data_IF_140392405736
#
_entry.id   IF_140392405736
#
_cell.length_a   1.000
_cell.length_b   1.000
_cell.length_c   1.000
_cell.angle_alpha   90.00
_cell.angle_beta   90.00
_cell.angle_gamma   90.00
#
_symmetry.space_group_name_H-M   'P 1'
#
loop_
_entity.id
_entity.type
_entity.pdbx_description
1 polymer ?
#
# COMPACT_ATOMS: atom_id res chain seq x y z
N UNK A 1 23.10 -15.93 4.36
CA UNK A 1 21.55 -16.81 4.44
C UNK A 1 20.99 -14.31 4.25
N UNK A 2 21.38 -13.65 3.47
CA UNK A 2 21.23 -12.62 3.50
C UNK A 2 20.12 -11.98 2.85
N UNK A 3 19.85 -13.02 1.69
CA UNK A 3 18.48 -12.91 0.71
C UNK A 3 17.08 -12.36 1.42
N UNK A 4 16.45 -12.52 2.58
CA UNK A 4 15.39 -12.72 3.02
C UNK A 4 14.95 -11.35 3.83
N UNK A 5 15.85 -10.64 4.13
CA UNK A 5 16.25 -8.86 4.48
C UNK A 5 16.06 -8.23 3.20
N UNK A 6 16.42 -8.40 2.06
CA UNK A 6 16.54 -8.06 0.74
C UNK A 6 15.02 -8.42 0.28
N UNK A 7 14.44 -9.38 0.22
CA UNK A 7 12.74 -9.13 -0.28
C UNK A 7 12.37 -8.58 0.78
N UNK A 8 12.35 -8.39 1.95
CA UNK A 8 11.54 -7.51 2.69
C UNK A 8 11.42 -6.19 2.30
N UNK A 9 12.70 -5.57 1.81
CA UNK A 9 13.23 -4.09 2.05
C UNK A 9 12.67 -3.77 0.33
N UNK A 10 12.75 -4.95 -0.55
CA UNK A 10 12.33 -4.99 -2.09
C UNK A 10 10.68 -4.56 -1.93
N UNK A 11 9.31 -5.51 -1.04
CA UNK A 11 8.24 -5.37 -1.06
C UNK A 11 8.13 -3.98 -0.26
N UNK A 12 8.63 -3.53 0.65
CA UNK A 12 8.29 -2.30 0.82
C UNK A 12 8.85 -1.00 -0.12
N UNK A 13 9.69 -1.21 -1.25
CA UNK A 13 9.80 -0.11 -2.35
C UNK A 13 8.49 -0.81 -2.88
N UNK A 14 8.50 -1.73 -3.61
CA UNK A 14 7.25 -1.63 -4.05
C UNK A 14 6.05 -1.08 -3.88
N UNK A 15 5.64 -1.43 -2.58
CA UNK A 15 4.77 -0.98 -1.96
C UNK A 15 4.74 0.72 -1.83
N UNK A 16 5.75 1.58 -1.70
CA UNK A 16 5.41 2.73 -1.96
C UNK A 16 5.57 3.17 -3.65
N UNK A 17 6.36 2.61 -4.38
CA UNK A 17 5.50 2.84 -5.92
C UNK A 17 4.37 2.88 -6.29
N UNK A 18 3.58 1.57 -6.07
CA UNK A 18 2.90 1.23 -6.60
C UNK A 18 1.79 2.08 -5.89
N UNK A 19 1.86 2.39 -4.26
CA UNK A 19 0.65 3.47 -3.66
C UNK A 19 1.53 5.44 -4.58
N UNK A 20 2.37 5.31 -4.98
CA UNK A 20 2.68 6.35 -5.73
C UNK A 20 2.12 6.78 -7.31
N UNK A 21 2.50 5.54 -7.76
CA UNK A 21 1.54 5.35 -9.06
C UNK A 21 -0.10 5.44 -8.51
N UNK A 22 -0.71 4.87 -7.88
CA UNK A 22 -2.16 4.57 -7.52
C UNK A 22 -2.40 6.72 -7.35
N UNK A 23 -1.87 7.04 -6.44
CA UNK A 23 -2.18 8.90 -6.11
C UNK A 23 -1.75 9.49 -7.87
N UNK A 24 -0.82 9.19 -8.64
CA UNK A 24 -0.97 9.97 -9.53
C UNK A 24 -1.93 9.68 -10.71
N UNK A 25 -2.47 8.39 -10.90
CA UNK A 25 -3.31 7.63 -11.81
C UNK A 25 -4.86 8.34 -11.45
N UNK A 26 -5.15 8.58 -9.89
CA UNK A 26 -6.68 9.28 -9.30
C UNK A 26 -6.17 10.44 -9.88
N UNK A 27 -5.12 11.18 -9.64
CA UNK A 27 -5.18 13.14 -10.16
C UNK A 27 -5.91 13.28 -11.14
N UNK A 28 -4.70 12.09 -12.17
CA UNK A 28 -5.03 12.33 -13.76
C UNK A 28 -6.60 11.88 -14.06
N UNK A 29 -7.17 11.23 -13.40
CA UNK A 29 -8.58 10.71 -13.91
C UNK A 29 -9.59 11.65 -13.33
N UNK A 30 -9.48 12.49 -11.67
CA UNK A 30 -9.87 13.75 -11.33
C UNK A 30 -9.63 14.67 -12.54
N UNK A 31 -8.65 15.30 -13.13
CA UNK A 31 -8.49 16.77 -13.45
C UNK A 31 -8.71 16.33 -15.13
N UNK A 32 -8.86 14.99 -15.55
CA UNK A 32 -9.52 14.72 -17.24
C UNK A 32 -11.21 15.10 -17.72
N UNK A 33 -11.65 14.97 -16.20
CA UNK A 33 -13.20 14.94 -16.19
C UNK A 33 -13.49 13.90 -16.87
N UNK A 34 -13.05 12.54 -17.06
CA UNK A 34 -13.03 11.05 -17.55
C UNK A 34 -14.14 10.66 -16.58
N UNK A 35 -15.29 10.96 -16.75
CA UNK A 35 -16.23 10.27 -15.89
C UNK A 35 -16.54 8.39 -16.25
N UNK A 36 -15.71 7.66 -16.18
CA UNK A 36 -15.54 6.03 -16.11
C UNK A 36 -16.84 6.20 -14.84
N UNK A 37 -17.95 6.19 -15.42
CA UNK A 37 -18.70 5.42 -14.70
C UNK A 37 -18.97 4.26 -13.93
N UNK A 38 -19.37 4.32 -12.68
CA UNK A 38 -19.68 2.95 -12.08
C UNK A 38 -18.69 1.53 -11.69
N UNK A 39 -17.86 1.73 -12.57
CA UNK A 39 -16.94 0.61 -12.50
C UNK A 39 -15.45 0.90 -11.96
N UNK A 40 -15.27 2.01 -11.87
CA UNK A 40 -13.53 2.68 -11.51
C UNK A 40 -13.20 2.59 -9.72
N UNK A 41 -14.29 2.36 -9.11
CA UNK A 41 -13.96 1.64 -7.64
C UNK A 41 -13.07 0.13 -7.60
N UNK A 42 -12.89 -0.51 -8.52
CA UNK A 42 -12.61 -1.82 -8.48
C UNK A 42 -10.94 -1.40 -8.91
N UNK A 43 -10.41 -0.37 -9.70
CA UNK A 43 -8.95 -0.03 -9.93
C UNK A 43 -8.82 0.38 -8.49
N UNK A 44 -9.71 1.05 -7.76
CA UNK A 44 -8.29 1.62 -6.57
C UNK A 44 -8.91 0.79 -5.60
N UNK A 45 -9.65 -0.16 -5.20
CA UNK A 45 -9.82 -1.08 -4.32
C UNK A 45 -8.22 -2.50 -4.62
N UNK A 46 -8.34 -2.35 -6.03
CA UNK A 46 -7.30 -3.44 -6.48
C UNK A 46 -5.74 -2.77 -5.93
N UNK A 47 -5.68 -1.69 -6.35
CA UNK A 47 -4.64 -0.97 -6.11
C UNK A 47 -3.88 -1.04 -4.43
N UNK A 48 -5.18 -0.72 -3.50
CA UNK A 48 -5.20 -0.71 -2.30
C UNK A 48 -5.04 -2.32 -1.92
N UNK A 49 -5.62 -3.36 -2.43
CA UNK A 49 -5.21 -4.90 -2.14
C UNK A 49 -3.95 -5.33 -2.18
N UNK A 50 -3.25 -4.43 -3.43
CA UNK A 50 -1.74 -4.93 -3.74
C UNK A 50 -0.81 -4.17 -2.96
N UNK A 51 -0.98 -2.99 -2.33
CA UNK A 51 0.12 -1.91 -1.42
C UNK A 51 -0.42 -3.13 0.30
N UNK A 52 -1.15 -3.39 0.17
CA UNK A 52 -1.44 -4.33 1.68
C UNK A 52 -0.99 -5.76 1.80
N UNK A 53 -1.29 -6.02 0.37
CA UNK A 53 -0.67 -7.73 0.03
C UNK A 53 0.77 -7.64 0.35
N UNK A 54 1.56 -6.34 -0.44
CA UNK A 54 2.90 -6.35 -0.45
C UNK A 54 3.53 -6.04 0.77
N UNK A 55 2.93 -4.87 1.38
CA UNK A 55 3.72 -4.62 2.70
C UNK A 55 3.05 -5.65 4.29
N UNK A 56 2.25 -6.51 3.59
CA UNK A 56 1.94 -7.81 4.87
C UNK A 56 2.86 -8.89 4.17
N UNK A 57 3.51 -9.06 3.16
CA UNK A 57 5.04 -9.91 2.87
C UNK A 57 6.14 -9.73 3.24
N UNK A 58 5.86 -8.33 2.73
CA UNK A 58 7.27 -7.82 3.19
C UNK A 58 7.76 -7.82 5.15
N UNK A 59 6.49 -7.51 5.64
CA UNK A 59 6.18 -7.37 7.34
C UNK A 59 6.91 -9.04 7.60
N UNK A 60 6.47 -9.96 6.87
CA UNK A 60 6.42 -11.21 7.53
C UNK A 60 8.31 -11.58 7.19
N UNK A 61 8.55 -11.20 5.83
CA UNK A 61 10.01 -11.62 5.42
C UNK A 61 10.85 -10.68 6.47
N UNK A 62 10.39 -9.47 6.60
CA UNK A 62 11.32 -8.64 7.56
C UNK A 62 11.30 -9.34 9.31
N UNK A 63 10.26 -9.61 9.38
CA UNK A 63 10.92 -10.97 11.12
C UNK A 63 11.67 -12.21 10.69
N UNK A 64 11.27 -12.38 10.00
CA UNK A 64 12.46 -13.87 9.38
C UNK A 64 13.75 -13.26 8.91
N UNK A 65 14.01 -11.90 8.75
CA UNK A 65 15.34 -11.79 8.54
C UNK A 65 16.27 -11.68 9.22
N UNK A 66 17.75 -11.81 8.93
CA UNK A 66 18.73 -11.72 9.48
C UNK A 66 18.92 -10.17 11.16
N UNK A 67 18.98 -10.09 11.80
CA UNK A 67 19.49 -9.38 12.44
C UNK A 67 20.93 -8.21 11.09
N UNK A 68 20.08 -7.19 10.79
CA UNK A 68 20.53 -6.02 10.02
C UNK A 68 19.85 -4.79 10.07
N UNK A 69 20.81 -3.43 9.97
CA UNK A 69 19.55 -2.30 9.78
C UNK A 69 18.44 -2.01 9.29
N UNK A 70 19.04 -2.60 8.00
CA UNK A 70 17.94 -3.10 6.69
C UNK A 70 16.89 -3.46 6.98
N UNK A 71 16.82 -4.41 8.07
CA UNK A 71 15.40 -5.64 8.42
C UNK A 71 14.59 -4.52 9.49
N UNK A 72 15.21 -3.47 10.60
CA UNK A 72 14.39 -2.60 11.07
C UNK A 72 13.86 -1.80 10.59
N UNK A 73 14.65 -1.04 9.56
CA UNK A 73 13.80 -0.16 7.94
C UNK A 73 12.81 -1.02 7.79
N UNK A 74 13.02 -1.84 7.11
CA UNK A 74 11.63 -2.54 6.02
C UNK A 74 10.94 -2.99 7.26
N UNK A 75 11.06 -3.32 8.61
CA UNK A 75 10.01 -3.75 9.17
C UNK A 75 8.95 -2.56 9.70
N UNK A 76 9.67 -1.34 9.72
CA UNK A 76 9.15 -0.07 10.08
C UNK A 76 8.46 0.32 9.27
N UNK A 77 8.86 0.48 7.71
CA UNK A 77 8.18 0.62 7.04
C UNK A 77 7.01 -0.28 6.48
N UNK A 78 6.70 -1.69 6.28
CA UNK A 78 6.13 -1.83 6.29
C UNK A 78 4.47 -2.13 6.99
N UNK A 79 5.18 -1.96 8.45
CA UNK A 79 4.11 -1.52 9.68
C UNK A 79 3.35 -0.13 9.34
N UNK A 80 4.48 0.88 8.94
CA UNK A 80 3.86 2.00 8.56
C UNK A 80 2.59 1.91 7.19
N UNK A 81 3.33 1.16 6.15
CA UNK A 81 2.16 1.65 4.79
C UNK A 81 1.02 0.46 5.76
N UNK A 82 1.32 -0.71 6.29
CA UNK A 82 -0.34 -1.18 6.80
C UNK A 82 -1.30 -0.24 7.39
N UNK A 83 -0.49 0.77 8.64
CA UNK A 83 -1.10 1.43 9.46
C UNK A 83 -1.85 2.36 8.13
N UNK A 84 -1.06 3.01 7.53
CA UNK A 84 -1.71 4.04 6.64
C UNK A 84 -2.92 3.37 5.65
N UNK A 85 -2.60 2.40 4.80
CA UNK A 85 -3.98 1.73 4.21
C UNK A 85 -4.92 1.61 5.14
N UNK A 86 -4.78 0.82 6.53
CA UNK A 86 -5.91 0.31 7.42
C UNK A 86 -7.12 1.83 7.73
N UNK A 87 -5.95 2.89 8.25
CA UNK A 87 -6.57 4.11 8.25
C UNK A 87 -7.74 4.60 7.46
N UNK A 88 -6.68 4.39 5.93
CA UNK A 88 -7.65 5.28 4.66
C UNK A 88 -8.60 4.37 4.56
N UNK A 89 -8.79 3.05 4.65
CA UNK A 89 -10.05 1.83 4.46
C UNK A 89 -10.84 2.13 5.84
N UNK A 90 -10.65 3.01 6.65
CA UNK A 90 -11.79 3.54 7.72
C UNK A 90 -12.33 4.40 7.33
N UNK A 91 -11.67 5.14 7.11
CA UNK A 91 -11.76 6.60 6.71
C UNK A 91 -13.35 6.62 5.31
N UNK A 92 -12.77 5.79 4.42
CA UNK A 92 -13.71 5.39 2.87
C UNK A 92 -14.90 4.70 3.76
N UNK A 93 -15.17 3.73 4.38
CA UNK A 93 -16.10 2.83 5.13
C UNK A 93 -17.11 4.12 5.75
N UNK A 94 -16.25 5.06 6.37
CA UNK A 94 -17.02 6.48 7.62
C UNK A 94 -17.22 7.01 6.08
N UNK A 95 -16.93 7.44 5.08
CA UNK A 95 -17.37 8.36 4.15
C UNK A 95 -18.76 7.99 3.60
N UNK A 96 -18.14 6.49 3.59
CA UNK A 96 -19.75 5.53 2.69
C UNK A 96 -21.27 5.46 3.56
N UNK A 97 -20.44 5.09 5.05
CA UNK A 97 -21.94 5.44 5.50
C UNK A 97 -22.50 6.41 6.81
N UNK A 98 -21.53 7.59 6.50
CA UNK A 98 -22.24 8.87 7.10
C UNK A 98 -23.14 9.91 6.09
N UNK A 99 -24.24 9.90 6.22
CA UNK A 99 -24.72 10.34 5.33
C UNK A 99 -24.60 12.08 5.37
N UNK A 100 -23.98 12.51 4.20
CA UNK A 100 -23.71 13.71 3.87
C UNK A 100 -24.76 14.95 4.25
#
# INVERSE_FOLDING_TARGET
MKSKTSISFYCFLASIVVFILANIMGKIYYETGFSLGTGNDWLGYSILASVFVLSLVGLVYGFKGEKSSLKYISIVGNSLALLTIGLLSIALIVYDFVPQ
#
